data_IF_905718217021
#
_entry.id   IF_905718217021
#
_cell.length_a   1.000
_cell.length_b   1.000
_cell.length_c   1.000
_cell.angle_alpha   90.00
_cell.angle_beta   90.00
_cell.angle_gamma   90.00
#
_symmetry.space_group_name_H-M   'P 1'
#
loop_
_entity.id
_entity.type
_entity.pdbx_description
1 polymer ?
#
# COMPACT_ATOMS: atom_id res chain seq x y z
N UNK A 1 21.25 -8.15 -8.27
CA UNK A 1 20.28 -7.27 -7.87
C UNK A 1 20.13 -7.10 -6.24
N UNK A 2 20.93 -7.14 -5.66
CA UNK A 2 21.14 -6.61 -4.26
C UNK A 2 20.42 -4.90 -4.04
N UNK A 3 20.68 -4.18 -4.45
CA UNK A 3 20.06 -2.81 -4.73
C UNK A 3 19.00 -2.32 -4.97
N UNK A 4 18.05 -3.41 -5.78
CA UNK A 4 16.73 -2.47 -5.55
C UNK A 4 15.63 -2.67 -4.73
N UNK A 5 16.36 -3.62 -3.68
CA UNK A 5 15.31 -3.71 -2.74
C UNK A 5 15.04 -2.59 -1.26
N UNK A 6 16.79 -1.83 -1.52
CA UNK A 6 16.60 -0.83 -0.49
C UNK A 6 16.17 0.44 -0.90
N UNK A 7 16.17 0.37 -2.58
CA UNK A 7 14.94 1.38 -3.47
C UNK A 7 13.70 1.49 -3.04
N UNK A 8 12.99 -0.07 -3.42
CA UNK A 8 11.88 -0.44 -3.08
C UNK A 8 11.28 0.10 -1.57
N UNK A 9 12.06 -0.55 -0.76
CA UNK A 9 11.96 0.28 1.11
C UNK A 9 11.42 1.40 0.98
N UNK A 10 12.96 2.46 0.67
CA UNK A 10 12.63 3.89 0.87
C UNK A 10 11.35 4.33 -0.05
N UNK A 11 11.15 4.03 -0.92
CA UNK A 11 9.89 4.02 -2.23
C UNK A 11 8.48 3.94 -1.13
N UNK A 12 8.28 2.82 -0.59
CA UNK A 12 7.41 2.45 0.34
C UNK A 12 7.11 3.20 1.70
N UNK A 13 8.14 3.51 2.43
CA UNK A 13 8.39 4.03 3.61
C UNK A 13 7.90 5.98 3.10
N UNK A 14 8.55 6.48 2.18
CA UNK A 14 7.87 7.59 1.55
C UNK A 14 6.51 7.49 1.26
N UNK A 15 5.82 7.15 0.09
CA UNK A 15 4.67 6.70 -0.05
C UNK A 15 3.92 6.14 1.74
N UNK A 16 4.21 5.85 2.51
CA UNK A 16 3.16 5.35 4.02
C UNK A 16 3.38 6.71 4.62
N UNK A 17 4.53 7.45 4.78
CA UNK A 17 4.83 8.65 5.40
C UNK A 17 3.47 9.71 4.89
N UNK A 18 3.96 9.69 3.75
CA UNK A 18 2.73 10.78 2.59
C UNK A 18 1.34 10.32 2.93
N UNK A 19 1.22 9.07 2.66
CA UNK A 19 -0.41 8.46 3.55
C UNK A 19 -0.61 9.24 4.60
N UNK A 20 0.05 8.59 5.83
CA UNK A 20 -0.17 9.06 6.95
C UNK A 20 -0.46 10.86 7.38
N UNK A 21 0.25 11.71 6.93
CA UNK A 21 0.19 13.17 6.46
C UNK A 21 -1.07 13.39 5.83
N UNK A 22 -1.34 13.01 4.03
CA UNK A 22 -2.85 12.90 3.77
C UNK A 22 -3.66 12.42 4.62
N UNK A 23 -3.82 11.17 5.42
CA UNK A 23 -5.08 10.96 6.19
C UNK A 23 -5.16 12.02 7.22
N UNK A 24 -4.51 12.97 7.95
CA UNK A 24 -4.45 13.88 8.88
C UNK A 24 -4.64 15.28 8.50
N UNK A 25 -4.59 15.11 7.81
CA UNK A 25 -4.80 16.33 6.68
C UNK A 25 -6.58 16.16 6.14
N UNK A 26 -6.81 15.25 5.98
CA UNK A 26 -8.23 14.78 5.82
C UNK A 26 -9.28 15.15 6.96
N UNK A 27 -8.86 14.24 8.34
CA UNK A 27 -9.57 14.53 9.64
C UNK A 27 -9.36 15.99 9.58
N UNK A 28 -8.30 16.56 9.23
CA UNK A 28 -8.55 18.03 9.84
C UNK A 28 -9.16 19.11 8.67
N UNK A 29 -10.17 18.13 8.00
CA UNK A 29 -10.43 19.02 6.42
C UNK A 29 -10.11 19.96 5.44
N UNK A 30 -8.54 19.51 5.41
CA UNK A 30 -7.49 20.21 4.79
C UNK A 30 -7.73 19.45 3.30
N UNK A 31 -8.13 18.59 2.95
CA UNK A 31 -7.90 17.61 1.81
C UNK A 31 -8.83 16.76 1.41
N UNK A 32 -9.63 16.92 0.79
CA UNK A 32 -10.58 15.74 0.23
C UNK A 32 -10.35 14.53 0.27
N UNK A 33 -11.60 13.63 0.92
CA UNK A 33 -11.18 12.41 1.03
C UNK A 33 -10.90 11.62 -0.26
N UNK A 34 -11.48 11.95 -1.35
CA UNK A 34 -10.79 10.91 -2.71
C UNK A 34 -9.18 10.79 -2.66
N UNK A 35 -9.03 12.21 -2.37
CA UNK A 35 -7.13 12.55 -2.71
C UNK A 35 -6.63 11.36 -1.59
N UNK A 36 -6.73 11.25 -0.59
CA UNK A 36 -6.26 10.41 0.62
C UNK A 36 -6.57 8.66 0.42
N UNK A 37 -7.91 8.54 0.16
CA UNK A 37 -8.48 7.37 -0.26
C UNK A 37 -7.26 6.96 -1.35
N UNK A 38 -7.00 8.03 -2.49
CA UNK A 38 -6.39 7.31 -3.30
C UNK A 38 -4.98 6.49 -3.02
N UNK A 39 -4.38 7.58 -2.29
CA UNK A 39 -2.72 7.75 -1.69
C UNK A 39 -2.94 6.22 -0.66
N UNK A 40 -3.77 6.22 -0.09
CA UNK A 40 -4.40 4.90 0.93
C UNK A 40 -4.36 3.72 -0.20
N UNK A 41 -4.83 3.40 -0.78
CA UNK A 41 -5.20 2.22 -2.22
C UNK A 41 -3.56 2.44 -2.39
N UNK A 42 -2.88 3.19 -3.51
CA UNK A 42 -1.85 2.60 -3.55
C UNK A 42 -0.85 2.32 -2.55
N UNK A 43 -0.80 2.83 -1.19
CA UNK A 43 0.38 2.14 -0.48
C UNK A 43 0.16 1.01 0.15
N UNK A 44 -1.97 0.73 -0.05
CA UNK A 44 -1.71 -0.90 0.10
C UNK A 44 -1.48 -1.88 -0.79
N UNK A 45 -1.32 -1.40 -1.92
CA UNK A 45 -0.88 -1.99 -3.29
C UNK A 45 0.67 -2.38 -3.09
N UNK A 46 1.51 -1.60 -2.38
CA UNK A 46 2.89 -1.56 -3.07
C UNK A 46 3.19 -2.73 -1.36
N UNK A 47 2.36 -2.04 -0.11
CA UNK A 47 2.68 -3.05 1.11
C UNK A 47 2.36 -4.50 0.33
N UNK A 48 1.12 -4.69 0.07
CA UNK A 48 0.98 -6.26 -0.73
C UNK A 48 1.77 -6.63 -1.70
N UNK A 49 2.40 -6.18 -2.44
CA UNK A 49 3.35 -6.49 -3.19
C UNK A 49 4.77 -6.51 -2.61
N UNK A 50 5.25 -5.73 -1.22
CA UNK A 50 6.34 -6.29 -0.59
C UNK A 50 6.13 -7.62 0.41
N UNK A 51 5.10 -7.38 0.70
CA UNK A 51 4.95 -8.76 1.87
C UNK A 51 5.04 -9.74 0.70
N UNK A 52 4.31 -10.40 -0.91
CA UNK A 52 4.61 -10.73 -0.93
C UNK A 52 6.39 -11.34 -1.54
N UNK A 53 6.67 -9.99 -2.02
CA UNK A 53 8.28 -10.65 -2.21
C UNK A 53 9.51 -10.81 -1.20
N UNK A 54 8.96 -10.96 -0.32
CA UNK A 54 9.01 -11.38 1.66
C UNK A 54 8.79 -12.34 1.76
N UNK A 55 7.68 -13.51 0.98
CA UNK A 55 6.97 -14.62 1.45
C UNK A 55 8.32 -14.78 0.02
N UNK A 56 8.60 -14.49 -0.92
CA UNK A 56 9.91 -15.31 -2.16
C UNK A 56 11.05 -15.86 -1.64
N UNK A 57 11.56 -14.86 -0.66
CA UNK A 57 12.76 -14.96 -0.12
C UNK A 57 12.78 -15.68 1.38
N UNK A 58 11.96 -15.55 2.36
CA UNK A 58 11.77 -16.55 4.01
C UNK A 58 11.37 -17.89 3.24
N UNK A 59 12.88 -18.39 4.04
CA UNK A 59 12.74 -20.29 3.77
C UNK A 59 11.86 -20.98 4.85
N UNK A 60 11.64 -20.26 5.81
CA UNK A 60 10.61 -20.76 6.96
C UNK A 60 8.91 -20.63 5.63
N UNK A 61 8.91 -21.80 5.76
CA UNK A 61 7.80 -22.84 5.20
C UNK A 61 6.65 -22.33 6.23
N UNK A 62 6.41 -22.16 6.97
CA UNK A 62 4.83 -21.93 8.19
C UNK A 62 4.62 -20.20 7.79
N UNK A 63 6.03 -19.25 7.84
CA UNK A 63 5.33 -17.88 7.48
C UNK A 63 5.23 -17.63 6.02
N UNK A 64 5.37 -18.61 5.36
CA UNK A 64 5.42 -17.94 3.45
C UNK A 64 3.84 -18.22 3.22
N UNK A 65 2.95 -19.15 3.98
CA UNK A 65 1.37 -18.83 3.16
C UNK A 65 0.65 -17.76 3.93
N UNK A 66 0.99 -17.52 5.39
CA UNK A 66 0.47 -15.92 5.84
C UNK A 66 1.08 -14.73 4.94
N UNK A 67 2.78 -14.90 4.57
CA UNK A 67 2.97 -13.45 4.22
C UNK A 67 2.28 -13.10 2.71
N UNK A 68 1.95 -14.51 1.67
CA UNK A 68 1.79 -14.62 0.84
C UNK A 68 -0.06 -14.29 0.80
N UNK A 69 -1.16 -14.74 1.63
CA UNK A 69 -2.42 -14.20 2.24
C UNK A 69 -2.49 -12.73 2.58
N UNK A 70 -1.70 -12.44 3.47
CA UNK A 70 -1.71 -11.09 3.85
C UNK A 70 -1.54 -10.27 2.70
N UNK A 71 -0.35 -10.80 2.00
CA UNK A 71 -0.21 -9.49 0.70
C UNK A 71 -1.22 -9.16 -0.26
N UNK A 72 -1.53 -10.60 -0.75
CA UNK A 72 -2.93 -10.88 -1.14
C UNK A 72 -3.96 -9.50 -1.15
N UNK A 73 -4.27 -9.53 0.28
CA UNK A 73 -5.61 -9.19 0.71
C UNK A 73 -5.56 -7.48 1.08
N UNK A 74 -3.60 -6.97 1.13
CA UNK A 74 -3.57 -6.09 1.17
C UNK A 74 -3.39 -5.24 -0.32
N UNK A 75 -3.00 -5.93 -1.36
CA UNK A 75 -3.40 -5.67 -2.37
C UNK A 75 -4.77 -5.68 -3.12
N UNK A 76 -5.65 -6.08 -3.23
CA UNK A 76 -7.35 -6.24 -3.09
C UNK A 76 -7.94 -5.17 -2.65
N UNK A 77 -7.35 -4.70 -1.36
CA UNK A 77 -7.79 -3.97 -0.64
C UNK A 77 -7.54 -2.38 -1.40
N UNK A 78 -5.91 -2.36 -1.74
CA UNK A 78 -5.80 -1.06 -2.18
C UNK A 78 -6.20 -1.02 -3.71
N UNK A 79 -6.41 -1.92 -4.35
CA UNK A 79 -7.54 -2.02 -5.72
C UNK A 79 -8.73 -1.31 -5.33
N UNK A 80 -9.45 -1.44 -4.10
CA UNK A 80 -10.73 -1.57 -4.14
C UNK A 80 -10.91 0.47 -3.41
N UNK A 81 -10.03 0.21 -2.78
CA UNK A 81 -9.75 2.22 -2.04
C UNK A 81 -9.44 2.93 -3.84
N UNK A 82 -8.88 2.45 -4.47
CA UNK A 82 -7.97 3.00 -5.56
C UNK A 82 -9.43 3.33 -6.67
N UNK A 83 -10.11 2.20 -6.77
CA UNK A 83 -10.94 2.56 -7.71
C UNK A 83 -12.03 3.23 -7.24
N UNK A 84 -12.58 3.23 -6.14
CA UNK A 84 -13.58 4.00 -5.49
C UNK A 84 -13.29 5.52 -5.59
N UNK A 85 -11.96 5.98 -5.14
CA UNK A 85 -11.32 7.28 -4.56
C UNK A 85 -11.45 7.56 -6.49
N UNK A 86 -11.58 7.26 -7.71
CA UNK A 86 -11.36 7.40 -9.00
C UNK A 86 -12.84 7.11 -9.35
N UNK A 87 -13.58 6.81 -9.13
CA UNK A 87 -15.22 6.79 -9.00
C UNK A 87 -15.85 8.16 -8.84
N UNK A 88 -15.61 8.37 -7.69
CA UNK A 88 -15.63 9.41 -6.89
C UNK A 88 -15.18 10.93 -7.75
N UNK A 89 -14.19 10.37 -8.26
CA UNK A 89 -13.34 11.78 -9.01
C UNK A 89 -14.30 12.06 -10.25
N UNK A 90 -14.97 11.40 -10.69
CA UNK A 90 -15.46 11.37 -12.31
C UNK A 90 -17.10 11.36 -12.22
N UNK A 91 -17.76 11.65 -10.92
CA UNK A 91 -19.04 11.87 -10.89
C UNK A 91 -19.02 13.55 -10.33
#
# INVERSE_FOLDING_TARGET
MKNNYKVISIIQWTFNIITVILAILYFLHFVEKNIAFLFLGVSNIINGVDRINITKRTDLKENKNYYKITGISWIILGVVFTFLSVSELLN
#
